data_IF_137125671316
#
_entry.id   IF_137125671316
#
_cell.length_a   1.000
_cell.length_b   1.000
_cell.length_c   1.000
_cell.angle_alpha   90.00
_cell.angle_beta   90.00
_cell.angle_gamma   90.00
#
_symmetry.space_group_name_H-M   'P 1'
#
loop_
_entity.id
_entity.type
_entity.pdbx_description
1 polymer ?
#
# COMPACT_ATOMS: atom_id res chain seq x y z
N UNK A 1 -32.44 47.75 7.95
CA UNK A 1 -32.77 46.23 8.75
C UNK A 1 -31.46 45.93 9.14
N UNK A 2 -30.50 46.40 9.93
CA UNK A 2 -29.24 45.98 10.50
C UNK A 2 -29.38 44.51 11.18
N UNK A 3 -29.35 43.53 10.39
CA UNK A 3 -29.33 42.36 10.84
C UNK A 3 -27.89 41.47 11.15
N UNK A 4 -26.87 42.15 10.97
CA UNK A 4 -25.85 42.03 11.70
C UNK A 4 -25.34 41.79 12.68
N UNK A 5 -23.88 41.75 13.06
CA UNK A 5 -23.42 40.80 14.92
C UNK A 5 -24.01 42.58 15.33
N UNK A 6 -23.80 43.97 14.93
CA UNK A 6 -23.96 44.53 15.69
C UNK A 6 -25.71 44.86 16.18
N UNK A 7 -26.15 44.72 15.48
CA UNK A 7 -28.07 44.10 16.06
C UNK A 7 -28.16 43.25 16.88
N UNK A 8 -27.23 42.01 16.92
CA UNK A 8 -27.44 40.99 18.36
C UNK A 8 -26.85 41.56 19.50
N UNK A 9 -25.42 42.71 19.33
CA UNK A 9 -24.91 43.30 20.48
C UNK A 9 -25.85 44.15 21.12
N UNK A 10 -26.12 45.36 20.73
CA UNK A 10 -27.33 46.27 20.54
C UNK A 10 -28.63 45.55 21.10
N UNK A 11 -29.02 44.52 20.75
CA UNK A 11 -30.48 44.07 21.57
C UNK A 11 -30.18 42.98 22.88
N UNK A 12 -28.69 43.14 23.27
CA UNK A 12 -28.55 42.51 24.43
C UNK A 12 -27.83 43.55 25.00
N UNK A 13 -27.82 44.50 25.19
CA UNK A 13 -27.52 45.51 25.68
C UNK A 13 -29.11 46.42 26.53
N UNK A 14 -30.24 46.37 25.71
CA UNK A 14 -31.22 46.90 26.16
C UNK A 14 -31.78 46.22 26.99
N UNK A 15 -31.59 44.60 27.39
CA UNK A 15 -31.96 43.64 28.30
C UNK A 15 -31.52 44.18 29.64
N UNK A 16 -32.01 45.18 30.38
CA UNK A 16 -31.77 45.45 31.67
C UNK A 16 -31.79 44.53 32.84
N UNK A 17 -31.37 43.30 32.55
CA UNK A 17 -31.32 42.37 33.78
C UNK A 17 -29.95 42.08 34.40
N UNK A 18 -29.56 42.56 35.70
CA UNK A 18 -28.86 42.69 36.23
C UNK A 18 -27.36 41.60 36.48
N UNK A 19 -27.82 40.41 35.52
CA UNK A 19 -27.17 39.10 36.31
C UNK A 19 -26.89 38.58 34.78
N UNK A 20 -27.66 38.36 34.02
CA UNK A 20 -27.59 37.68 32.12
C UNK A 20 -26.92 37.93 31.72
N UNK A 21 -25.87 38.98 31.54
CA UNK A 21 -24.75 39.49 30.45
C UNK A 21 -23.65 38.42 31.25
N UNK A 22 -23.33 37.72 32.00
CA UNK A 22 -22.05 37.29 32.73
C UNK A 22 -22.33 35.79 32.96
N UNK A 23 -23.48 35.40 33.10
CA UNK A 23 -24.33 34.22 32.74
C UNK A 23 -23.90 33.65 31.31
N UNK A 24 -24.46 34.45 30.56
CA UNK A 24 -24.23 34.31 29.40
C UNK A 24 -22.64 34.35 28.06
N UNK A 25 -22.27 34.79 28.62
CA UNK A 25 -20.77 35.60 28.53
C UNK A 25 -19.82 33.86 28.77
N UNK A 26 -20.04 33.87 30.01
CA UNK A 26 -19.94 32.11 30.77
C UNK A 26 -20.04 31.25 30.17
N UNK A 27 -21.49 31.04 29.35
CA UNK A 27 -21.83 30.07 28.54
C UNK A 27 -21.39 30.13 27.20
N UNK A 28 -21.37 31.07 26.66
CA UNK A 28 -20.67 31.11 25.42
C UNK A 28 -19.19 30.85 25.45
N UNK A 29 -18.53 31.39 26.74
CA UNK A 29 -17.16 30.78 26.55
C UNK A 29 -16.74 29.38 27.13
N UNK A 30 -17.15 28.77 28.09
CA UNK A 30 -17.20 27.62 28.08
C UNK A 30 -17.76 26.74 26.74
N UNK A 31 -18.79 27.12 26.41
CA UNK A 31 -19.00 26.21 24.63
C UNK A 31 -18.11 26.59 24.09
N UNK A 32 -17.67 27.66 23.68
CA UNK A 32 -16.12 27.73 22.46
C UNK A 32 -15.27 26.42 23.22
N UNK A 33 -14.72 27.00 23.99
CA UNK A 33 -13.82 26.07 24.68
C UNK A 33 -14.00 24.56 24.54
N UNK A 34 -14.65 24.30 24.90
CA UNK A 34 -15.84 22.96 24.95
C UNK A 34 -15.47 22.30 23.30
N UNK A 35 -15.59 22.75 22.44
CA UNK A 35 -16.06 23.07 21.16
C UNK A 35 -14.63 22.98 20.27
N UNK A 36 -13.56 23.73 21.06
CA UNK A 36 -12.21 23.40 20.40
C UNK A 36 -11.24 22.72 20.55
N UNK A 37 -11.76 22.10 21.99
CA UNK A 37 -10.95 20.89 22.68
C UNK A 37 -11.57 19.73 21.95
N UNK A 38 -12.83 19.20 21.94
CA UNK A 38 -13.47 18.34 20.93
C UNK A 38 -12.97 18.18 19.56
N UNK A 39 -13.19 19.49 18.87
CA UNK A 39 -12.55 19.54 17.18
C UNK A 39 -10.89 19.31 17.44
N UNK A 40 -10.10 19.67 18.26
CA UNK A 40 -8.87 19.64 18.48
C UNK A 40 -8.48 18.19 18.74
N UNK A 41 -9.04 17.56 19.95
CA UNK A 41 -8.84 15.90 20.01
C UNK A 41 -9.10 14.64 18.51
N UNK A 42 -10.06 15.85 18.18
CA UNK A 42 -10.46 14.73 17.04
C UNK A 42 -9.95 14.91 15.61
N UNK A 43 -9.62 15.86 15.27
CA UNK A 43 -8.70 16.53 14.25
C UNK A 43 -7.08 15.47 14.88
N UNK A 44 -6.78 15.64 16.30
CA UNK A 44 -5.18 15.23 16.12
C UNK A 44 -5.34 13.71 15.88
N UNK A 45 -6.73 13.29 16.58
CA UNK A 45 -6.79 11.51 16.45
C UNK A 45 -6.47 11.18 14.78
N UNK A 46 -7.52 11.74 14.26
CA UNK A 46 -7.65 11.17 12.50
C UNK A 46 -6.14 11.18 12.61
N UNK A 47 -5.28 12.21 12.28
CA UNK A 47 -3.67 12.67 11.92
C UNK A 47 -3.35 11.36 12.82
N UNK A 48 -2.92 11.00 13.95
CA UNK A 48 -1.86 10.39 14.23
C UNK A 48 -2.46 8.79 13.78
N UNK A 49 -3.76 8.64 13.62
CA UNK A 49 -4.33 7.00 12.94
C UNK A 49 -3.50 7.30 11.30
N UNK A 50 -3.47 7.73 10.85
CA UNK A 50 -3.18 8.10 9.51
C UNK A 50 -1.92 7.78 9.28
N UNK A 51 -1.09 8.74 10.54
CA UNK A 51 0.58 8.16 10.12
C UNK A 51 1.00 7.06 10.65
N UNK A 52 0.16 6.53 11.79
CA UNK A 52 0.67 5.31 11.92
C UNK A 52 0.11 4.33 11.19
N UNK A 53 -0.84 4.28 10.50
CA UNK A 53 -1.42 3.59 9.00
C UNK A 53 -0.18 3.44 8.18
N UNK A 54 0.24 4.82 7.72
CA UNK A 54 1.46 4.90 6.55
C UNK A 54 2.43 4.54 7.12
N UNK A 55 2.91 4.62 7.98
CA UNK A 55 4.14 3.77 8.68
C UNK A 55 4.24 2.54 9.04
N UNK A 56 2.87 1.86 9.10
CA UNK A 56 2.59 0.45 8.75
C UNK A 56 2.85 -0.04 7.49
N UNK A 57 2.21 0.55 6.40
CA UNK A 57 2.44 0.00 5.57
C UNK A 57 3.66 0.16 4.66
N UNK A 58 4.62 1.26 5.51
CA UNK A 58 5.80 1.35 5.13
C UNK A 58 6.70 0.23 5.35
N UNK A 59 6.52 -0.20 6.58
CA UNK A 59 7.32 -1.02 7.31
C UNK A 59 7.03 -2.84 6.45
N UNK A 60 5.31 -2.42 6.26
CA UNK A 60 5.06 -3.72 6.01
C UNK A 60 5.83 -3.72 4.61
N UNK A 61 6.24 -3.05 3.01
CA UNK A 61 6.38 -2.55 2.18
C UNK A 61 8.17 -3.25 2.01
N UNK A 62 8.50 -2.30 2.77
CA UNK A 62 10.05 -2.80 3.49
C UNK A 62 10.25 -4.27 3.38
N UNK A 63 9.62 -4.78 4.25
CA UNK A 63 10.06 -6.09 4.73
C UNK A 63 9.79 -7.40 3.71
N UNK A 64 8.53 -6.88 2.41
CA UNK A 64 7.86 -7.52 1.91
C UNK A 64 9.48 -7.59 0.61
N UNK A 65 9.58 -6.00 0.57
CA UNK A 65 11.17 -6.20 -0.86
C UNK A 65 11.96 -7.12 -0.66
N UNK A 66 12.37 -7.08 1.31
CA UNK A 66 13.75 -7.75 1.58
C UNK A 66 13.45 -9.24 1.66
N UNK A 67 11.98 -9.70 2.28
CA UNK A 67 11.65 -11.05 1.71
C UNK A 67 10.94 -11.78 0.92
N UNK A 68 10.22 -10.95 -0.03
CA UNK A 68 9.82 -11.67 -1.25
C UNK A 68 10.28 -11.34 -2.49
N UNK A 69 10.27 -12.86 -3.14
CA UNK A 69 10.41 -12.44 -4.70
C UNK A 69 9.36 -11.86 -5.20
N UNK A 70 9.96 -10.12 -5.77
CA UNK A 70 8.86 -9.43 -6.64
C UNK A 70 8.63 -10.01 -7.76
N UNK A 71 9.49 -11.26 -8.51
CA UNK A 71 8.91 -11.93 -9.49
C UNK A 71 7.99 -13.42 -9.45
N UNK A 72 8.72 -14.09 -8.61
CA UNK A 72 7.52 -15.13 -8.04
C UNK A 72 7.04 -15.18 -7.01
N UNK A 73 7.02 -14.35 -6.40
CA UNK A 73 5.88 -13.80 -5.04
C UNK A 73 6.23 -15.23 -3.78
N UNK A 74 7.38 -15.40 -3.82
CA UNK A 74 7.82 -16.97 -2.71
C UNK A 74 8.34 -15.94 -2.17
N UNK A 75 7.87 -16.71 -0.67
CA UNK A 75 9.06 -16.16 0.26
C UNK A 75 10.64 -16.34 0.47
N UNK A 76 11.36 -15.53 0.95
CA UNK A 76 12.61 -16.04 0.63
C UNK A 76 13.13 -17.49 1.68
N UNK A 77 12.82 -17.40 2.82
CA UNK A 77 12.88 -18.81 3.19
C UNK A 77 12.40 -20.10 2.61
N UNK A 78 11.49 -19.99 2.05
CA UNK A 78 10.98 -21.35 1.30
C UNK A 78 11.58 -21.22 -0.16
N UNK A 79 12.28 -20.41 -0.52
CA UNK A 79 13.42 -20.21 -1.72
C UNK A 79 14.49 -21.00 -1.20
N UNK A 80 15.19 -20.02 -0.22
CA UNK A 80 16.50 -20.74 0.64
C UNK A 80 16.43 -22.19 0.79
N UNK A 81 15.35 -22.84 1.40
CA UNK A 81 15.06 -24.29 1.59
C UNK A 81 15.29 -24.89 0.38
N UNK A 82 14.44 -24.44 -1.01
CA UNK A 82 15.09 -25.30 -1.76
C UNK A 82 16.08 -25.24 -2.42
N UNK A 83 16.58 -23.67 -2.66
CA UNK A 83 18.17 -23.88 -3.42
C UNK A 83 19.10 -24.13 -2.76
N UNK A 84 18.98 -24.31 -1.43
CA UNK A 84 19.88 -25.14 -0.70
C UNK A 84 20.18 -26.77 -1.04
N UNK A 85 19.04 -27.09 -1.10
CA UNK A 85 19.52 -28.93 -2.00
C UNK A 85 19.94 -28.75 -3.12
N UNK A 86 19.89 -27.51 -4.30
CA UNK A 86 20.99 -27.57 -5.22
C UNK A 86 22.04 -27.08 -4.89
N UNK A 87 22.49 -26.54 -4.07
CA UNK A 87 23.73 -26.11 -3.27
C UNK A 87 23.79 -24.53 -3.87
N UNK A 88 22.96 -23.70 -4.03
CA UNK A 88 22.40 -22.44 -4.54
C UNK A 88 22.03 -21.64 -3.55
N UNK A 89 22.01 -20.13 -3.58
CA UNK A 89 21.52 -19.45 -2.85
C UNK A 89 20.91 -18.86 -3.09
N UNK A 90 19.64 -17.94 -1.71
CA UNK A 90 18.65 -16.99 -2.88
C UNK A 90 19.25 -15.90 -3.00
N UNK A 91 20.64 -15.29 -2.90
CA UNK A 91 21.14 -14.14 -4.12
C UNK A 91 21.53 -14.80 -5.58
N UNK A 92 21.42 -15.82 -5.87
CA UNK A 92 21.93 -16.41 -6.96
C UNK A 92 20.02 -16.50 -7.22
N UNK A 93 18.96 -16.53 -7.36
CA UNK A 93 17.83 -16.99 -7.25
C UNK A 93 16.95 -15.24 -7.75
N UNK A 94 17.51 -14.53 -7.01
CA UNK A 94 17.12 -13.05 -6.99
C UNK A 94 17.99 -12.00 -7.67
N UNK A 95 19.38 -12.25 -8.08
CA UNK A 95 20.51 -11.89 -9.12
C UNK A 95 20.72 -12.42 -10.45
N UNK A 96 20.34 -13.96 -10.74
CA UNK A 96 20.20 -14.22 -11.52
C UNK A 96 19.30 -15.25 -12.61
N UNK A 97 18.19 -15.77 -11.56
CA UNK A 97 17.21 -16.97 -12.08
C UNK A 97 16.20 -15.20 -12.05
N UNK A 98 15.70 -14.43 -11.03
CA UNK A 98 14.55 -13.79 -11.11
C UNK A 98 15.06 -12.05 -10.83
N UNK A 99 16.48 -11.92 -12.13
CA UNK A 99 16.66 -10.90 -11.92
C UNK A 99 15.77 -9.65 -12.89
N UNK A 100 14.79 -8.47 -11.95
CA UNK A 100 13.75 -8.08 -12.22
C UNK A 100 14.09 -7.32 -13.85
N UNK A 101 15.12 -6.31 -13.72
CA UNK A 101 15.64 -5.99 -15.34
C UNK A 101 15.49 -7.11 -16.60
N UNK A 102 16.18 -8.45 -16.33
CA UNK A 102 16.06 -9.10 -17.44
C UNK A 102 14.57 -9.16 -17.73
N UNK A 103 13.47 -9.44 -16.97
CA UNK A 103 11.63 -9.40 -17.53
C UNK A 103 11.59 -7.84 -18.71
N UNK A 104 12.24 -6.64 -17.85
CA UNK A 104 11.89 -5.50 -18.61
C UNK A 104 12.09 -5.16 -19.63
N UNK A 105 13.97 -5.42 -19.88
CA UNK A 105 14.62 -5.48 -21.04
C UNK A 105 14.00 -6.00 -22.21
N UNK A 106 13.37 -7.36 -21.66
CA UNK A 106 12.53 -8.24 -22.74
C UNK A 106 11.55 -8.03 -23.23
N UNK A 107 10.74 -7.25 -22.38
CA UNK A 107 9.53 -6.59 -23.02
C UNK A 107 9.58 -5.73 -23.62
N UNK A 108 10.78 -4.75 -23.26
CA UNK A 108 11.28 -3.57 -24.28
C UNK A 108 11.26 -4.35 -25.78
N UNK A 109 12.57 -5.35 -25.30
CA UNK A 109 12.95 -5.65 -26.95
C UNK A 109 11.48 -6.34 -27.63
N UNK A 110 11.02 -7.21 -27.08
CA UNK A 110 9.61 -7.65 -27.81
C UNK A 110 8.71 -6.49 -28.54
N UNK A 111 8.41 -5.26 -27.60
CA UNK A 111 7.75 -4.30 -27.84
C UNK A 111 9.05 -3.51 -28.82
N UNK A 112 9.89 -3.59 -29.26
CA UNK A 112 10.62 -2.48 -30.51
C UNK A 112 10.69 -3.76 -31.62
N UNK A 113 10.94 -4.84 -31.38
CA UNK A 113 11.14 -5.90 -32.48
C UNK A 113 9.22 -5.70 -33.74
N UNK A 114 9.63 -6.10 -34.90
CA UNK A 114 8.95 -6.30 -35.62
C UNK A 114 7.87 -7.44 -35.67
N UNK A 115 6.86 -7.70 -35.65
CA UNK A 115 5.72 -8.76 -35.69
C UNK A 115 6.11 -9.84 -36.34
N UNK A 116 6.56 -9.30 -37.57
CA UNK A 116 6.66 -10.63 -38.77
C UNK A 116 8.00 -11.44 -37.94
N UNK A 117 8.85 -10.68 -37.27
CA UNK A 117 10.15 -11.52 -37.01
C UNK A 117 10.47 -12.23 -35.46
N UNK A 118 9.25 -11.80 -34.57
CA UNK A 118 8.51 -12.71 -33.75
C UNK A 118 8.90 -14.53 -33.82
N UNK A 119 9.45 -14.84 -33.14
CA UNK A 119 9.55 -16.61 -33.15
C UNK A 119 7.86 -17.14 -31.92
N UNK A 120 7.74 -18.20 -32.57
CA UNK A 120 6.65 -18.77 -31.47
C UNK A 120 6.20 -18.34 -30.09
N UNK A 121 7.40 -18.60 -29.44
CA UNK A 121 7.61 -18.02 -27.95
C UNK A 121 7.17 -16.51 -27.77
N UNK A 122 8.17 -15.73 -28.12
CA UNK A 122 7.88 -14.13 -28.70
C UNK A 122 6.61 -13.91 -28.66
N UNK A 123 5.78 -14.45 -29.98
CA UNK A 123 4.61 -13.88 -30.32
C UNK A 123 3.56 -14.24 -29.37
N UNK A 124 3.81 -15.20 -28.54
CA UNK A 124 2.77 -16.03 -27.49
C UNK A 124 3.07 -14.96 -26.28
N UNK A 125 4.35 -14.52 -26.14
CA UNK A 125 4.36 -13.46 -24.79
C UNK A 125 3.82 -12.00 -25.24
N UNK A 126 4.27 -11.66 -26.65
CA UNK A 126 3.89 -10.41 -27.28
C UNK A 126 2.15 -10.60 -27.20
N UNK A 127 1.78 -11.51 -27.41
CA UNK A 127 -0.55 -11.27 -27.77
C UNK A 127 -0.37 -11.62 -26.13
N UNK A 128 0.16 -12.03 -24.61
CA UNK A 128 -0.46 -12.28 -24.17
C UNK A 128 -0.37 -10.75 -22.92
N UNK A 129 0.91 -10.05 -23.14
CA UNK A 129 1.41 -8.91 -22.79
C UNK A 129 0.93 -7.66 -22.99
N UNK A 130 0.92 -7.67 -24.40
CA UNK A 130 0.22 -5.83 -24.66
C UNK A 130 -1.50 -6.51 -25.77
N UNK A 131 -1.67 -7.65 -25.71
CA UNK A 131 -3.06 -7.41 -26.61
C UNK A 131 -4.21 -7.66 -25.56
N UNK A 132 -3.72 -9.17 -24.79
CA UNK A 132 -4.32 -10.13 -23.99
C UNK A 132 -4.61 -8.92 -22.59
N UNK A 133 -3.05 -8.17 -22.42
CA UNK A 133 -2.67 -7.42 -20.80
C UNK A 133 -2.86 -8.52 -19.93
N UNK A 134 -2.44 -9.76 -20.29
CA UNK A 134 -2.55 -11.25 -18.99
C UNK A 134 -0.63 -10.94 -18.58
N UNK A 135 -0.56 -11.48 -17.31
CA UNK A 135 0.31 -11.42 -17.11
C UNK A 135 0.81 -12.98 -16.69
N UNK A 136 0.05 -14.10 -17.28
CA UNK A 136 -0.12 -15.40 -16.95
C UNK A 136 1.15 -16.06 -17.85
N UNK A 137 1.97 -15.23 -18.64
CA UNK A 137 3.40 -16.14 -19.15
C UNK A 137 4.33 -15.08 -18.03
N UNK A 138 4.35 -14.51 -16.97
CA UNK A 138 5.30 -14.38 -15.36
C UNK A 138 5.01 -15.50 -15.03
N UNK A 139 6.19 -16.14 -14.31
CA UNK A 139 6.69 -17.26 -13.52
C UNK A 139 5.78 -17.27 -11.97
N UNK A 140 4.96 -17.05 -12.01
CA UNK A 140 4.35 -16.56 -10.95
C UNK A 140 4.21 -17.67 -9.93
N UNK A 141 4.77 -17.92 -8.09
CA UNK A 141 4.92 -19.27 -7.82
C UNK A 141 5.63 -20.47 -8.10
N UNK A 142 6.25 -19.94 -9.45
CA UNK A 142 7.22 -21.24 -9.71
C UNK A 142 8.63 -20.82 -10.02
N UNK A 143 9.58 -22.07 -9.65
CA UNK A 143 10.95 -21.56 -9.66
C UNK A 143 11.49 -22.33 -10.63
N UNK A 144 12.62 -21.74 -11.53
CA UNK A 144 13.26 -22.52 -12.18
C UNK A 144 13.87 -23.72 -12.09
N UNK A 145 14.48 -23.86 -11.14
CA UNK A 145 15.46 -25.06 -10.42
C UNK A 145 14.24 -26.46 -10.24
N UNK A 146 13.25 -25.65 -9.24
CA UNK A 146 12.76 -26.85 -8.69
C UNK A 146 11.19 -27.47 -9.42
N UNK A 147 10.92 -28.86 -9.38
CA UNK A 147 9.87 -29.09 -9.62
C UNK A 147 8.53 -28.79 -9.19
N UNK A 148 7.61 -28.81 -9.95
CA UNK A 148 5.83 -28.09 -9.31
C UNK A 148 5.15 -28.86 -7.67
N UNK A 149 6.32 -30.35 -7.89
CA UNK A 149 5.70 -31.40 -6.31
C UNK A 149 6.35 -30.61 -5.20
N UNK A 150 7.78 -30.21 -5.51
CA UNK A 150 8.28 -29.34 -3.90
C UNK A 150 7.87 -27.93 -3.70
N UNK A 151 7.07 -27.41 -4.30
CA UNK A 151 6.48 -26.48 -4.18
C UNK A 151 5.16 -26.73 -3.63
N UNK A 152 4.41 -27.71 -3.56
CA UNK A 152 3.07 -27.41 -2.88
C UNK A 152 3.43 -28.44 -1.55
N UNK A 153 4.52 -29.18 -1.35
CA UNK A 153 5.20 -30.25 0.07
C UNK A 153 4.76 -29.22 0.99
N UNK A 154 5.58 -27.50 0.45
CA UNK A 154 5.51 -26.53 1.83
C UNK A 154 4.68 -25.65 1.55
N UNK A 155 3.77 -25.51 1.23
CA UNK A 155 2.35 -24.95 1.26
C UNK A 155 1.29 -25.59 2.39
N UNK A 156 1.44 -26.93 2.84
CA UNK A 156 0.61 -27.43 4.16
C UNK A 156 1.49 -26.93 5.10
N UNK A 157 2.25 -26.44 5.67
CA UNK A 157 3.04 -26.40 6.77
C UNK A 157 3.43 -24.98 6.91
N UNK A 158 2.61 -23.91 6.09
CA UNK A 158 2.58 -22.40 6.39
C UNK A 158 1.12 -22.16 7.41
N UNK A 159 0.19 -22.92 7.42
CA UNK A 159 -1.44 -23.14 7.64
C UNK A 159 -1.27 -23.12 9.52
N UNK A 160 -0.02 -23.36 10.00
CA UNK A 160 -0.20 -23.23 11.56
C UNK A 160 0.38 -22.10 12.05
N UNK A 161 0.37 -21.02 11.90
CA UNK A 161 0.32 -20.11 12.80
C UNK A 161 -0.34 -18.68 12.89
#
# INVERSE_FOLDING_TARGET
MDNGISGYLKARNEEKSKNPFTLRFFYDEIGNLMLKILIGNMISGIIIDNFAALRKSETEMIYDMNNICTICSLKKDKISKIYKNYGKDYNTHQNVDHFVFNYIFYIIYLYKKEKTELNGMESYIYESAFVQKDITWFPNKKLYIAKPEELEIESDDDSED
#
